data_IF_622158754917
#
_entry.id   IF_622158754917
#
_cell.length_a   1.000
_cell.length_b   1.000
_cell.length_c   1.000
_cell.angle_alpha   90.00
_cell.angle_beta   90.00
_cell.angle_gamma   90.00
#
_symmetry.space_group_name_H-M   'P 1'
#
loop_
_entity.id
_entity.type
_entity.pdbx_description
1 polymer ?
#
# COMPACT_ATOMS: atom_id res chain seq x y z
N UNK A 1 -41.26 -75.00 15.81
CA UNK A 1 -40.16 -74.00 16.93
C UNK A 1 -40.55 -72.34 16.03
N UNK A 2 -40.97 -71.73 17.07
CA UNK A 2 -41.38 -70.33 16.63
C UNK A 2 -40.37 -69.35 17.68
N UNK A 3 -39.41 -68.69 17.08
CA UNK A 3 -38.49 -67.49 17.06
C UNK A 3 -39.64 -66.30 17.56
N UNK A 4 -40.06 -65.77 18.52
CA UNK A 4 -40.22 -64.57 18.71
C UNK A 4 -39.27 -62.92 18.41
N UNK A 5 -39.63 -62.00 17.60
CA UNK A 5 -38.73 -61.09 17.85
C UNK A 5 -38.96 -60.22 18.52
N UNK A 6 -37.98 -59.67 19.62
CA UNK A 6 -38.31 -58.81 20.81
C UNK A 6 -38.45 -57.05 20.33
N UNK A 7 -39.42 -56.70 20.51
CA UNK A 7 -39.85 -55.57 20.32
C UNK A 7 -38.65 -54.46 20.94
N UNK A 8 -37.65 -53.93 20.59
CA UNK A 8 -36.60 -52.54 21.07
C UNK A 8 -37.88 -51.27 21.25
N UNK A 9 -38.19 -50.87 22.18
CA UNK A 9 -38.62 -49.97 22.88
C UNK A 9 -37.73 -48.44 22.24
N UNK A 10 -38.25 -47.83 21.17
CA UNK A 10 -36.99 -46.54 20.92
C UNK A 10 -38.07 -45.26 21.96
N UNK A 11 -36.47 -45.07 22.22
CA UNK A 11 -36.50 -43.66 23.12
C UNK A 11 -36.67 -42.45 22.26
N UNK A 12 -37.76 -41.96 22.66
CA UNK A 12 -37.96 -40.58 21.48
C UNK A 12 -37.70 -39.60 22.16
N UNK A 13 -35.82 -39.35 22.16
CA UNK A 13 -35.34 -38.29 22.56
C UNK A 13 -36.29 -36.47 21.94
N UNK A 14 -36.73 -35.70 22.56
CA UNK A 14 -37.15 -34.61 22.35
C UNK A 14 -36.40 -33.71 22.10
N UNK A 15 -36.22 -33.13 20.83
CA UNK A 15 -35.15 -32.45 20.30
C UNK A 15 -35.29 -31.05 20.48
N UNK A 16 -35.11 -30.27 21.63
CA UNK A 16 -35.59 -29.02 21.72
C UNK A 16 -35.09 -27.92 20.99
N UNK A 17 -36.14 -27.50 19.84
CA UNK A 17 -35.54 -26.85 18.63
C UNK A 17 -35.68 -25.15 20.00
N UNK A 18 -34.29 -25.03 19.51
CA UNK A 18 -34.18 -23.26 20.16
C UNK A 18 -34.09 -22.61 18.60
N UNK A 19 -34.87 -21.75 18.63
CA UNK A 19 -35.04 -20.68 17.67
C UNK A 19 -33.94 -19.80 17.57
N UNK A 20 -32.61 -20.30 16.54
CA UNK A 20 -31.75 -18.86 16.43
C UNK A 20 -32.40 -17.95 15.75
N UNK A 21 -32.51 -16.92 16.29
CA UNK A 21 -32.22 -15.67 15.58
C UNK A 21 -31.04 -15.50 15.22
N UNK A 22 -31.48 -14.64 13.71
CA UNK A 22 -30.20 -14.69 12.51
C UNK A 22 -29.98 -13.04 13.58
N UNK A 23 -28.68 -12.78 14.14
CA UNK A 23 -27.88 -11.72 14.26
C UNK A 23 -27.39 -11.53 13.35
N UNK A 24 -28.00 -10.23 12.31
CA UNK A 24 -27.39 -9.84 11.29
C UNK A 24 -26.28 -8.85 12.11
N UNK A 25 -24.66 -9.29 11.77
CA UNK A 25 -23.70 -8.97 12.14
C UNK A 25 -23.18 -7.92 10.88
N UNK A 26 -23.88 -6.50 11.45
CA UNK A 26 -23.89 -5.66 10.15
C UNK A 26 -22.25 -5.83 10.44
N UNK A 27 -21.09 -5.44 9.53
CA UNK A 27 -19.95 -5.54 10.01
C UNK A 27 -20.00 -3.69 8.87
N UNK A 28 -20.24 -3.39 9.76
CA UNK A 28 -19.42 -2.16 9.02
C UNK A 28 -18.25 -2.07 9.13
N UNK A 29 -17.46 -1.85 7.63
CA UNK A 29 -16.63 -1.52 7.28
C UNK A 29 -16.03 -0.12 7.46
N UNK A 30 -15.43 0.16 8.78
CA UNK A 30 -14.63 1.53 9.00
C UNK A 30 -13.90 1.28 8.27
N UNK A 31 -13.74 2.13 6.80
CA UNK A 31 -12.62 2.57 5.84
C UNK A 31 -12.07 3.37 6.69
N UNK A 32 -10.84 2.90 7.65
CA UNK A 32 -9.71 3.88 8.46
C UNK A 32 -9.27 5.09 7.24
N UNK A 33 -9.24 5.83 7.69
CA UNK A 33 -8.69 7.10 6.72
C UNK A 33 -6.88 7.09 6.84
N UNK A 34 -6.75 6.67 7.59
CA UNK A 34 -5.54 6.38 7.88
C UNK A 34 -4.23 5.97 6.49
N UNK A 35 -5.02 5.68 5.68
CA UNK A 35 -4.43 5.31 4.84
C UNK A 35 -3.65 6.32 3.54
N UNK A 36 -4.58 7.23 3.75
CA UNK A 36 -4.44 8.97 3.23
C UNK A 36 -3.09 10.00 4.15
N UNK A 37 -3.51 9.26 4.83
CA UNK A 37 -2.17 10.50 5.53
C UNK A 37 -0.74 10.13 5.38
N UNK A 38 -0.50 9.00 5.12
CA UNK A 38 1.19 8.73 4.62
C UNK A 38 1.61 9.36 3.36
N UNK A 39 0.33 9.96 2.19
CA UNK A 39 0.62 10.29 1.16
C UNK A 39 0.77 11.46 0.74
N UNK A 40 0.53 12.81 1.79
CA UNK A 40 1.00 13.95 1.87
C UNK A 40 2.34 14.11 2.71
N UNK A 41 2.91 12.94 3.22
CA UNK A 41 4.30 13.16 3.38
C UNK A 41 5.33 12.94 2.72
N UNK A 42 4.71 13.04 1.60
CA UNK A 42 5.61 13.55 0.81
C UNK A 42 6.38 14.65 -0.08
N UNK A 43 5.91 15.63 1.15
CA UNK A 43 5.91 16.98 1.05
C UNK A 43 6.15 17.75 -0.50
N UNK A 44 5.31 17.05 -1.19
CA UNK A 44 5.22 18.41 -2.45
C UNK A 44 4.16 19.17 -2.57
N UNK A 45 4.56 20.09 -1.60
CA UNK A 45 4.00 21.49 -1.36
C UNK A 45 4.42 22.34 -3.04
N UNK A 46 4.19 21.53 -3.68
CA UNK A 46 3.96 22.59 -5.10
C UNK A 46 2.85 22.91 -5.49
N UNK A 47 3.12 23.45 -6.76
CA UNK A 47 2.21 24.20 -7.97
C UNK A 47 1.83 22.79 -8.94
N UNK A 48 2.41 21.80 -8.45
CA UNK A 48 1.75 20.37 -9.23
C UNK A 48 0.79 19.45 -8.74
N UNK A 49 0.07 19.35 -10.04
CA UNK A 49 -1.11 18.77 -9.86
C UNK A 49 -0.49 17.46 -10.29
N UNK A 50 -0.68 16.56 -8.98
CA UNK A 50 0.15 14.74 -9.34
C UNK A 50 -1.35 14.42 -8.95
N UNK A 51 -1.85 13.09 -9.56
CA UNK A 51 -3.07 12.64 -9.13
C UNK A 51 -2.51 10.63 -8.51
N UNK A 52 -3.69 10.87 -7.63
CA UNK A 52 -2.93 9.32 -7.07
C UNK A 52 -2.67 8.37 -7.95
N UNK A 53 -2.58 8.15 -9.29
CA UNK A 53 -2.43 7.63 -9.94
C UNK A 53 -0.11 7.58 -10.42
N UNK A 54 -0.65 9.12 -10.00
CA UNK A 54 1.13 9.14 -10.67
C UNK A 54 1.92 8.96 -9.52
N UNK A 55 1.55 8.97 -8.13
CA UNK A 55 1.85 8.93 -6.96
C UNK A 55 2.49 7.48 -7.02
N UNK A 56 1.08 7.11 -7.19
CA UNK A 56 1.34 5.19 -7.31
C UNK A 56 2.56 4.30 -8.48
N UNK A 57 2.38 5.39 -9.51
CA UNK A 57 3.56 4.49 -10.22
C UNK A 57 4.97 5.43 -9.96
N UNK A 58 5.03 6.60 -9.52
CA UNK A 58 6.37 6.42 -8.95
C UNK A 58 6.53 5.85 -7.84
N UNK A 59 6.14 5.97 -7.07
CA UNK A 59 6.09 4.89 -5.45
C UNK A 59 6.70 3.29 -6.36
N UNK A 60 6.03 2.86 -6.95
CA UNK A 60 6.21 1.05 -7.92
C UNK A 60 7.77 1.66 -8.26
N UNK A 61 7.86 2.57 -9.04
CA UNK A 61 9.00 3.14 -9.88
C UNK A 61 10.57 2.65 -9.23
N UNK A 62 10.31 3.84 -7.65
CA UNK A 62 11.13 4.11 -7.03
C UNK A 62 11.74 2.42 -6.40
N UNK A 63 10.60 2.11 -5.68
CA UNK A 63 10.88 0.54 -5.17
C UNK A 63 11.40 -0.08 -5.95
N UNK A 64 11.17 -0.56 -7.13
CA UNK A 64 11.27 -2.20 -7.84
C UNK A 64 12.65 -1.46 -8.71
N UNK A 65 12.97 -0.24 -9.18
CA UNK A 65 13.89 -0.22 -10.21
C UNK A 65 15.15 1.28 -9.49
N UNK A 66 15.07 1.58 -8.39
CA UNK A 66 15.96 2.72 -7.52
C UNK A 66 16.36 2.02 -6.45
N UNK A 67 15.65 1.84 -5.34
CA UNK A 67 15.89 1.32 -4.28
C UNK A 67 17.05 0.26 -3.72
N UNK A 68 18.05 0.22 -3.04
CA UNK A 68 18.77 -0.76 -3.06
C UNK A 68 19.73 -1.10 -4.44
N UNK A 69 19.85 0.18 -6.05
CA UNK A 69 20.39 -0.44 -6.62
C UNK A 69 21.62 0.12 -6.67
N UNK A 70 22.75 0.84 -7.30
CA UNK A 70 24.06 1.45 -7.40
C UNK A 70 23.93 2.61 -7.60
N UNK A 71 24.67 3.44 -6.77
CA UNK A 71 24.22 5.49 -6.83
C UNK A 71 24.39 5.20 -8.23
N UNK A 72 23.80 6.47 -8.45
CA UNK A 72 23.39 7.10 -10.44
C UNK A 72 21.96 6.26 -10.67
N UNK A 73 22.00 5.27 -10.32
CA UNK A 73 20.44 4.58 -11.22
C UNK A 73 19.20 5.01 -11.30
N UNK A 74 19.31 5.33 -12.81
CA UNK A 74 18.04 6.32 -12.94
C UNK A 74 17.04 5.29 -13.84
N UNK A 75 15.83 5.96 -13.25
CA UNK A 75 14.58 5.05 -13.60
C UNK A 75 13.27 6.23 -14.06
N UNK A 76 12.57 5.83 -15.03
CA UNK A 76 11.29 6.49 -15.88
C UNK A 76 9.91 6.07 -15.39
N UNK A 77 9.25 7.35 -15.23
CA UNK A 77 7.81 6.97 -15.00
C UNK A 77 6.69 7.65 -16.02
N UNK A 78 5.92 7.09 -16.08
CA UNK A 78 4.89 8.10 -17.38
C UNK A 78 3.29 7.62 -17.13
N UNK A 79 2.64 8.75 -16.73
CA UNK A 79 0.70 8.58 -16.78
C UNK A 79 0.14 8.93 -17.82
N UNK A 80 -0.33 8.01 -18.70
CA UNK A 80 -0.84 8.49 -20.15
C UNK A 80 -2.10 9.38 -19.93
N UNK A 81 -3.00 9.19 -18.80
CA UNK A 81 -4.25 9.68 -18.20
C UNK A 81 -3.98 10.86 -17.65
N UNK A 82 -3.03 11.61 -16.64
CA UNK A 82 -2.69 12.51 -16.59
C UNK A 82 -1.58 13.50 -16.86
N UNK A 83 -0.93 12.56 -18.29
CA UNK A 83 0.26 13.20 -18.96
C UNK A 83 1.31 13.60 -18.04
N UNK A 84 1.74 13.78 -16.75
CA UNK A 84 2.67 13.54 -16.20
C UNK A 84 3.86 12.50 -16.30
N UNK A 85 4.95 12.84 -16.31
CA UNK A 85 6.10 11.49 -16.01
C UNK A 85 7.45 12.24 -15.58
N UNK A 86 8.14 11.70 -15.02
CA UNK A 86 9.57 11.87 -14.77
C UNK A 86 10.50 10.80 -14.24
N UNK A 87 11.53 11.75 -13.95
CA UNK A 87 12.47 10.73 -13.47
C UNK A 87 13.26 10.47 -12.28
N UNK A 88 13.45 9.69 -12.00
CA UNK A 88 14.12 8.96 -10.48
C UNK A 88 15.48 8.56 -10.20
N UNK A 89 15.94 9.21 -9.72
CA UNK A 89 17.60 8.97 -9.29
C UNK A 89 18.20 8.73 -8.17
N UNK A 90 18.87 7.36 -8.11
CA UNK A 90 19.59 7.37 -6.52
C UNK A 90 20.91 8.37 -6.47
N UNK A 91 21.05 9.32 -5.64
CA UNK A 91 21.76 10.11 -5.73
C UNK A 91 23.10 9.74 -4.86
N UNK A 92 22.32 9.03 -3.60
CA UNK A 92 23.64 9.08 -2.33
C UNK A 92 22.87 7.90 -1.60
N UNK A 93 23.89 6.92 -0.72
CA UNK A 93 23.90 6.23 -0.45
C UNK A 93 24.37 6.62 1.31
N UNK A 94 24.08 6.40 2.63
CA UNK A 94 24.27 6.92 3.93
C UNK A 94 23.68 5.89 5.18
N UNK A 95 24.31 6.11 6.11
CA UNK A 95 23.61 5.57 6.99
C UNK A 95 23.19 6.57 8.13
N UNK A 96 21.90 6.51 8.42
CA UNK A 96 21.39 7.17 9.71
C UNK A 96 20.52 6.24 11.06
N UNK A 97 21.03 6.51 12.46
CA UNK A 97 20.28 6.01 13.24
C UNK A 97 20.37 4.26 13.13
N UNK A 98 21.54 3.92 12.60
CA UNK A 98 21.47 2.54 12.34
C UNK A 98 21.11 1.96 11.56
N UNK A 99 20.29 2.47 10.35
CA UNK A 99 19.65 1.80 9.02
C UNK A 99 20.25 2.42 8.00
N UNK A 100 20.06 1.46 6.62
CA UNK A 100 20.41 2.27 5.62
C UNK A 100 19.36 3.13 4.89
N UNK A 101 19.94 4.33 4.62
CA UNK A 101 19.27 5.31 4.03
C UNK A 101 19.88 5.93 2.55
N UNK A 102 18.88 6.30 1.63
CA UNK A 102 19.55 7.28 0.27
C UNK A 102 19.05 8.23 0.28
N UNK A 103 19.52 8.51 -0.45
CA UNK A 103 18.91 10.16 -1.19
C UNK A 103 18.53 9.99 -2.68
N UNK A 104 17.11 10.20 -2.37
CA UNK A 104 16.40 10.11 -4.13
C UNK A 104 15.86 11.15 -4.59
N UNK A 105 16.82 11.31 -5.78
CA UNK A 105 16.19 12.87 -6.59
C UNK A 105 14.81 12.56 -7.65
N UNK A 106 14.03 13.13 -7.46
CA UNK A 106 13.01 13.42 -8.96
C UNK A 106 12.92 14.43 -9.51
N UNK A 107 12.48 14.18 -10.66
CA UNK A 107 12.61 15.13 -11.80
C UNK A 107 11.40 14.72 -12.31
N UNK A 108 10.19 15.81 -12.40
CA UNK A 108 8.94 15.76 -12.81
C UNK A 108 8.75 16.94 -13.42
N UNK A 109 8.03 16.09 -15.12
CA UNK A 109 7.26 16.82 -15.86
C UNK A 109 5.82 17.12 -16.30
N UNK A 110 4.76 18.42 -15.87
CA UNK A 110 3.47 17.64 -15.38
C UNK A 110 3.16 19.58 -16.57
N UNK A 111 1.98 18.95 -17.35
CA UNK A 111 1.17 19.58 -18.24
C UNK A 111 0.80 21.23 -17.26
N UNK A 112 0.79 21.28 -16.28
CA UNK A 112 0.02 21.80 -15.09
C UNK A 112 0.84 23.01 -14.96
N UNK A 113 2.50 23.11 -14.70
CA UNK A 113 3.00 24.30 -14.74
C UNK A 113 3.87 24.60 -15.90
N UNK A 114 3.78 25.80 -15.46
CA UNK A 114 4.50 26.83 -16.47
C UNK A 114 6.10 26.86 -16.10
N UNK A 115 6.26 25.57 -15.16
CA UNK A 115 7.63 26.13 -14.83
C UNK A 115 7.96 24.45 -14.35
N UNK A 116 8.95 23.87 -16.03
CA UNK A 116 8.94 22.42 -16.11
C UNK A 116 10.41 22.07 -16.68
N UNK A 117 11.35 21.19 -16.41
CA UNK A 117 10.86 20.19 -14.88
C UNK A 117 11.01 20.86 -13.68
N UNK A 118 10.56 20.21 -12.86
CA UNK A 118 10.50 20.56 -11.11
C UNK A 118 11.37 18.78 -10.82
N UNK A 119 12.57 19.61 -9.55
CA UNK A 119 13.16 19.02 -9.09
C UNK A 119 12.74 18.90 -7.57
N UNK A 120 12.60 17.40 -6.77
CA UNK A 120 12.57 17.54 -5.45
C UNK A 120 14.09 16.28 -5.12
N UNK A 121 14.13 16.60 -3.67
CA UNK A 121 15.34 15.29 -3.00
C UNK A 121 14.50 14.86 -1.72
N UNK A 122 14.53 13.48 -1.75
CA UNK A 122 14.14 13.26 -0.06
C UNK A 122 14.86 12.00 0.31
N UNK A 123 15.28 12.11 1.34
CA UNK A 123 16.04 10.90 2.30
C UNK A 123 15.22 9.79 2.24
N UNK A 124 15.41 8.48 2.26
CA UNK A 124 14.73 7.26 2.26
C UNK A 124 15.40 6.57 3.60
N UNK A 125 14.68 6.15 4.18
CA UNK A 125 15.60 4.91 5.02
C UNK A 125 15.04 3.46 5.66
N UNK A 126 15.42 2.23 5.31
CA UNK A 126 14.93 1.18 5.19
C UNK A 126 14.98 0.73 6.55
N UNK A 127 13.54 0.05 7.10
CA UNK A 127 12.97 -0.10 8.48
C UNK A 127 13.27 -1.64 8.65
N UNK A 128 13.21 -2.20 9.43
CA UNK A 128 13.37 -3.43 9.94
C UNK A 128 12.27 -4.60 9.36
N UNK A 129 11.57 -3.55 8.93
CA UNK A 129 9.86 -4.62 8.19
C UNK A 129 10.35 -4.79 6.78
N UNK A 130 11.41 -4.50 6.05
CA UNK A 130 11.83 -3.70 4.96
C UNK A 130 11.03 -2.79 3.99
N UNK A 131 10.54 -2.21 4.66
CA UNK A 131 10.09 -0.76 3.90
C UNK A 131 10.70 0.34 3.92
N UNK A 132 10.67 1.16 2.89
CA UNK A 132 11.14 2.47 2.70
C UNK A 132 10.55 3.37 3.42
N UNK A 133 10.97 4.30 4.18
CA UNK A 133 10.33 5.35 4.82
C UNK A 133 11.05 6.85 4.53
N UNK A 134 10.48 8.06 3.85
CA UNK A 134 11.20 9.05 4.02
C UNK A 134 11.02 9.40 5.64
N UNK A 135 12.35 10.37 5.48
CA UNK A 135 12.88 10.74 7.41
C UNK A 135 12.12 12.48 7.59
#
# INVERSE_FOLDING_TARGET
MHVKPSQAKAHERAVMSIPIKPLVLIFAAFASPAAQAQLLGLGFESNVTLTQDDLDMMRQTVIQQVHGKPVGTTASWSNPSSKNSGTIKLLKKFTARNMRCETIGYTLVTTASNVSPEHYEFNSCLQPDGSWKIL
#
